data_IF_359184296130
#
_entry.id   IF_359184296130
#
_cell.length_a   1.000
_cell.length_b   1.000
_cell.length_c   1.000
_cell.angle_alpha   90.00
_cell.angle_beta   90.00
_cell.angle_gamma   90.00
#
_symmetry.space_group_name_H-M   'P 1'
#
loop_
_entity.id
_entity.type
_entity.pdbx_description
1 polymer ?
#
# COMPACT_ATOMS: atom_id res chain seq x y z
N UNK A 1 12.30 -43.07 -17.69
CA UNK A 1 12.98 -41.55 -17.39
C UNK A 1 13.04 -41.09 -19.31
N UNK A 2 12.32 -39.86 -19.03
CA UNK A 2 12.10 -39.53 -20.15
C UNK A 2 13.78 -38.81 -20.90
N UNK A 3 14.06 -38.95 -22.24
CA UNK A 3 15.31 -38.22 -22.71
C UNK A 3 15.33 -37.04 -22.38
N UNK A 4 14.20 -36.17 -22.82
CA UNK A 4 14.15 -34.84 -22.27
C UNK A 4 14.06 -34.18 -20.74
N UNK A 5 14.07 -35.23 -19.69
CA UNK A 5 14.96 -34.48 -18.62
C UNK A 5 15.80 -34.40 -18.01
N UNK A 6 16.91 -35.03 -19.01
CA UNK A 6 18.27 -34.68 -18.99
C UNK A 6 18.95 -33.38 -19.68
N UNK A 7 18.04 -32.95 -20.16
CA UNK A 7 18.12 -31.40 -21.18
C UNK A 7 18.15 -30.37 -20.27
N UNK A 8 18.96 -29.36 -20.66
CA UNK A 8 19.02 -27.74 -20.17
C UNK A 8 17.60 -27.23 -20.93
N UNK A 9 17.30 -26.17 -19.99
CA UNK A 9 16.01 -25.72 -20.51
C UNK A 9 16.26 -25.09 -22.21
N UNK A 10 17.12 -24.63 -22.12
CA UNK A 10 17.73 -24.21 -23.60
C UNK A 10 17.85 -24.74 -24.98
N UNK A 11 18.23 -26.20 -24.67
CA UNK A 11 17.71 -26.81 -25.65
C UNK A 11 16.28 -27.40 -25.80
N UNK A 12 15.57 -27.45 -24.80
CA UNK A 12 13.92 -28.00 -24.42
C UNK A 12 13.49 -26.60 -25.63
N UNK A 13 13.60 -25.39 -25.44
CA UNK A 13 13.12 -24.35 -26.05
C UNK A 13 13.62 -24.27 -27.60
N UNK A 14 14.95 -24.77 -27.65
CA UNK A 14 15.09 -24.94 -29.36
C UNK A 14 14.56 -25.78 -30.22
N UNK A 15 13.95 -26.86 -29.41
CA UNK A 15 13.33 -27.69 -29.75
C UNK A 15 12.04 -27.84 -30.10
N UNK A 16 11.52 -26.96 -29.20
CA UNK A 16 9.85 -26.31 -28.80
C UNK A 16 9.37 -25.50 -30.36
N UNK A 17 10.71 -25.13 -30.45
CA UNK A 17 10.97 -23.51 -31.82
C UNK A 17 10.52 -23.71 -32.89
N UNK A 18 11.47 -25.12 -33.34
CA UNK A 18 11.73 -25.97 -34.23
C UNK A 18 10.17 -26.78 -34.85
N UNK A 19 9.90 -26.96 -33.60
CA UNK A 19 8.21 -27.83 -33.78
C UNK A 19 6.97 -27.11 -34.05
N UNK A 20 7.42 -25.37 -33.69
CA UNK A 20 6.54 -24.45 -33.88
C UNK A 20 5.81 -24.27 -32.40
N UNK A 21 5.59 -24.90 -31.48
CA UNK A 21 5.14 -24.99 -30.14
C UNK A 21 5.62 -23.32 -28.99
N UNK A 22 4.82 -23.23 -28.13
CA UNK A 22 4.85 -22.11 -27.05
C UNK A 22 6.35 -22.71 -26.36
N UNK A 23 7.25 -21.84 -26.23
CA UNK A 23 8.53 -21.58 -25.37
C UNK A 23 8.62 -21.07 -23.75
N UNK A 24 7.48 -20.80 -23.84
CA UNK A 24 6.99 -20.17 -22.26
C UNK A 24 6.66 -20.98 -21.04
N UNK A 25 7.57 -21.24 -20.09
CA UNK A 25 6.80 -21.72 -18.83
C UNK A 25 7.89 -22.58 -18.17
N UNK A 26 7.74 -23.39 -16.84
CA UNK A 26 8.79 -23.76 -16.16
C UNK A 26 9.81 -25.06 -16.70
N UNK A 27 10.52 -25.66 -16.44
CA UNK A 27 11.36 -26.87 -17.46
C UNK A 27 10.19 -28.07 -17.21
N UNK A 28 9.30 -28.62 -15.66
CA UNK A 28 8.38 -29.45 -16.39
C UNK A 28 7.70 -29.03 -17.47
N UNK A 29 6.80 -27.97 -17.36
CA UNK A 29 5.92 -27.67 -18.47
C UNK A 29 6.16 -27.87 -20.32
N UNK A 30 7.94 -27.71 -20.54
CA UNK A 30 8.48 -27.79 -21.55
C UNK A 30 8.62 -29.00 -21.57
N UNK A 31 8.48 -29.63 -20.81
CA UNK A 31 8.76 -31.49 -21.32
C UNK A 31 7.33 -32.17 -20.99
N UNK A 32 6.39 -31.43 -20.98
CA UNK A 32 5.21 -31.86 -20.81
C UNK A 32 4.66 -31.92 -22.27
N UNK A 33 5.04 -30.96 -23.32
CA UNK A 33 4.72 -30.22 -24.67
C UNK A 33 5.66 -30.93 -25.36
N UNK A 34 7.06 -31.55 -24.98
CA UNK A 34 7.54 -32.24 -25.83
C UNK A 34 6.85 -33.47 -25.83
N UNK A 35 6.79 -33.98 -24.38
CA UNK A 35 6.01 -35.49 -24.63
C UNK A 35 5.05 -35.89 -24.89
N UNK A 36 3.94 -34.91 -24.85
CA UNK A 36 2.42 -35.17 -25.64
C UNK A 36 2.93 -35.05 -27.05
N UNK A 37 3.61 -33.98 -27.62
CA UNK A 37 3.83 -34.33 -29.17
C UNK A 37 4.98 -35.09 -29.61
N UNK A 38 5.20 -35.82 -28.63
CA UNK A 38 5.60 -37.22 -29.02
C UNK A 38 4.90 -38.00 -29.12
N UNK A 39 3.99 -38.35 -27.82
CA UNK A 39 2.52 -39.62 -28.05
C UNK A 39 1.37 -39.05 -28.75
N UNK A 40 1.39 -38.01 -30.01
CA UNK A 40 0.43 -38.24 -30.59
C UNK A 40 0.84 -39.39 -31.77
N UNK A 41 2.06 -40.12 -31.28
CA UNK A 41 2.26 -41.10 -32.82
C UNK A 41 1.75 -43.17 -32.40
N UNK A 42 1.21 -42.74 -30.80
CA UNK A 42 1.20 -44.14 -31.11
C UNK A 42 0.23 -44.41 -29.94
N UNK A 43 -1.38 -44.90 -30.59
CA UNK A 43 -2.01 -45.63 -29.64
C UNK A 43 -1.74 -47.18 -29.52
N UNK A 44 -2.58 -47.24 -28.44
CA UNK A 44 -2.82 -49.02 -27.28
C UNK A 44 -2.16 -49.31 -25.95
N UNK A 45 -3.34 -49.69 -25.21
CA UNK A 45 -2.85 -50.28 -23.82
C UNK A 45 -2.92 -52.19 -24.23
N UNK A 46 -2.54 -53.20 -23.31
CA UNK A 46 -2.66 -52.67 -21.50
C UNK A 46 -1.74 -54.14 -20.91
N UNK A 47 -1.70 -53.56 -19.72
CA UNK A 47 -1.79 -54.98 -18.88
C UNK A 47 -0.29 -55.60 -18.40
N UNK A 48 -0.43 -55.64 -16.64
CA UNK A 48 0.02 -55.86 -15.79
C UNK A 48 1.40 -56.00 -15.25
N UNK A 49 1.32 -56.02 -13.69
CA UNK A 49 1.97 -56.40 -12.00
C UNK A 49 3.48 -56.46 -11.83
N UNK A 50 4.12 -56.12 -10.67
CA UNK A 50 3.93 -56.75 -9.62
C UNK A 50 4.47 -56.03 -8.61
N UNK A 51 4.07 -55.55 -7.40
CA UNK A 51 5.41 -55.49 -5.92
C UNK A 51 6.13 -54.85 -5.63
N UNK A 52 6.11 -53.48 -4.88
CA UNK A 52 6.80 -53.58 -3.54
C UNK A 52 6.55 -52.65 -2.97
N UNK A 53 6.05 -52.70 -1.59
CA UNK A 53 5.65 -51.65 -0.64
C UNK A 53 7.07 -50.45 -0.30
N UNK A 54 6.71 -48.70 -0.17
CA UNK A 54 7.15 -48.39 0.92
C UNK A 54 5.87 -47.16 1.14
N UNK A 55 5.57 -47.02 2.26
CA UNK A 55 4.39 -46.04 3.30
C UNK A 55 5.41 -44.72 2.95
N UNK A 56 4.78 -43.80 2.46
CA UNK A 56 4.98 -42.10 2.72
C UNK A 56 3.75 -41.26 3.19
N UNK A 57 4.20 -40.86 4.48
CA UNK A 57 2.63 -40.13 5.04
C UNK A 57 1.96 -39.38 3.86
N UNK A 58 0.47 -39.82 3.86
CA UNK A 58 -0.29 -38.67 3.67
C UNK A 58 -0.59 -37.83 4.22
N UNK A 59 -0.68 -36.40 4.68
CA UNK A 59 -1.21 -35.29 4.71
C UNK A 59 -0.65 -33.81 4.28
N UNK A 60 -0.93 -33.56 3.19
CA UNK A 60 -0.73 -32.57 2.76
C UNK A 60 -1.69 -32.06 1.41
N UNK A 61 -2.90 -32.24 1.61
CA UNK A 61 -4.13 -31.96 1.20
C UNK A 61 -4.76 -30.33 1.02
N UNK A 62 -4.33 -29.24 0.89
CA UNK A 62 -4.44 -28.29 0.69
C UNK A 62 -4.44 -27.29 -0.40
N UNK A 63 -4.66 -27.82 -1.44
CA UNK A 63 -4.89 -27.32 -3.09
C UNK A 63 -6.13 -26.94 -3.93
N UNK A 64 -7.14 -26.72 -2.94
CA UNK A 64 -8.22 -26.24 -4.07
C UNK A 64 -9.22 -25.24 -2.96
N UNK A 65 -8.53 -23.76 -2.93
CA UNK A 65 -9.45 -22.26 -2.60
C UNK A 65 -8.88 -21.73 -4.19
N UNK A 66 -10.07 -22.21 -5.12
CA UNK A 66 -10.43 -21.26 -5.99
C UNK A 66 -10.86 -20.19 -6.04
N UNK A 67 -9.58 -19.33 -6.37
CA UNK A 67 -9.70 -17.56 -6.07
C UNK A 67 -9.78 -17.54 -7.49
N UNK A 68 -10.82 -17.52 -8.12
CA UNK A 68 -12.23 -16.71 -8.81
C UNK A 68 -11.65 -15.36 -8.07
N UNK A 69 -10.66 -14.34 -8.07
CA UNK A 69 -10.88 -13.08 -8.19
C UNK A 69 -10.93 -13.21 -9.46
N UNK A 70 -12.53 -12.45 -9.62
CA UNK A 70 -13.12 -11.69 -10.53
C UNK A 70 -12.04 -10.55 -10.81
N UNK A 71 -11.43 -11.04 -12.13
CA UNK A 71 -10.68 -10.07 -13.16
C UNK A 71 -11.67 -8.87 -13.58
N UNK A 72 -12.70 -8.59 -12.95
CA UNK A 72 -13.02 -7.00 -13.51
C UNK A 72 -12.16 -5.73 -13.81
N UNK A 73 -11.63 -6.62 -15.20
CA UNK A 73 -10.31 -5.76 -15.73
C UNK A 73 -10.60 -3.83 -15.91
N UNK A 74 -11.32 -3.32 -15.41
CA UNK A 74 -11.27 -2.04 -15.18
C UNK A 74 -10.10 -1.59 -15.12
N UNK A 75 -9.00 -1.35 -16.05
CA UNK A 75 -7.49 -0.59 -15.86
C UNK A 75 -7.62 0.42 -15.17
N UNK A 76 -7.25 0.52 -13.42
CA UNK A 76 -7.66 1.97 -13.16
C UNK A 76 -6.08 2.39 -13.62
N UNK A 77 -6.41 3.50 -14.34
CA UNK A 77 -5.46 4.34 -14.80
C UNK A 77 -4.81 4.96 -13.71
N UNK A 78 -3.93 4.71 -13.15
CA UNK A 78 -3.55 5.26 -12.18
C UNK A 78 -2.69 6.47 -12.48
N UNK A 79 -3.61 7.50 -12.06
CA UNK A 79 -3.15 8.91 -12.21
C UNK A 79 -2.36 9.36 -11.42
N UNK A 80 -1.06 9.57 -11.66
CA UNK A 80 0.07 10.32 -10.80
C UNK A 80 -0.45 11.23 -9.98
N UNK A 81 -0.38 11.44 -8.32
CA UNK A 81 -0.77 12.53 -7.65
C UNK A 81 0.35 13.79 -8.07
N UNK A 82 -0.33 14.63 -8.20
CA UNK A 82 0.89 16.19 -8.05
C UNK A 82 1.68 16.36 -6.63
N UNK A 83 2.72 16.52 -7.02
CA UNK A 83 3.91 17.08 -6.31
C UNK A 83 3.74 17.86 -5.97
N UNK A 84 4.52 18.80 -4.61
CA UNK A 84 4.79 20.22 -4.68
C UNK A 84 6.09 20.51 -5.25
N UNK A 85 6.59 21.73 -5.81
CA UNK A 85 7.91 22.51 -5.79
C UNK A 85 8.22 22.76 -4.80
N UNK A 86 9.20 22.28 -4.27
CA UNK A 86 10.16 22.22 -2.98
C UNK A 86 11.89 22.71 -3.33
N UNK A 87 12.04 23.21 -2.64
CA UNK A 87 13.52 23.98 -1.89
C UNK A 87 14.49 22.49 -1.19
N UNK A 88 15.40 22.46 -1.47
CA UNK A 88 16.30 21.01 -1.02
C UNK A 88 16.45 20.71 0.10
N UNK A 89 16.61 22.16 0.55
CA UNK A 89 16.61 22.30 2.38
C UNK A 89 15.06 21.66 3.00
N UNK A 90 14.05 22.36 2.37
CA UNK A 90 13.24 21.77 2.74
C UNK A 90 12.74 20.24 2.78
N UNK A 91 13.51 19.40 1.63
CA UNK A 91 13.09 18.26 1.13
C UNK A 91 13.62 17.65 2.23
N UNK A 92 15.35 18.09 2.46
CA UNK A 92 15.87 17.57 3.74
C UNK A 92 15.00 17.35 5.24
N UNK A 93 14.50 18.71 5.53
CA UNK A 93 13.83 19.14 6.51
C UNK A 93 12.55 18.21 6.76
N UNK A 94 11.73 18.43 5.87
CA UNK A 94 10.19 16.59 5.69
C UNK A 94 11.42 15.24 5.54
N UNK A 95 12.07 14.82 5.27
CA UNK A 95 13.30 13.28 5.27
C UNK A 95 13.39 13.35 7.08
N UNK A 96 13.92 14.56 7.45
CA UNK A 96 14.50 13.82 8.85
C UNK A 96 13.72 14.37 9.99
N UNK A 97 11.98 14.96 9.72
CA UNK A 97 10.62 14.98 10.16
C UNK A 97 10.79 13.52 10.19
N UNK A 98 10.42 13.25 8.90
CA UNK A 98 9.49 11.91 8.93
C UNK A 98 10.78 11.04 9.98
N UNK A 99 12.05 10.82 9.88
CA UNK A 99 12.73 9.95 10.68
C UNK A 99 12.44 10.26 12.16
N UNK A 100 12.57 11.41 12.73
CA UNK A 100 12.05 11.83 13.91
C UNK A 100 10.86 11.62 14.34
N UNK A 101 9.88 11.75 13.49
CA UNK A 101 8.16 11.30 13.95
C UNK A 101 8.31 9.61 13.91
N UNK A 102 9.11 8.90 13.59
CA UNK A 102 9.09 7.27 13.73
C UNK A 102 10.09 6.71 15.30
N UNK A 103 11.39 7.66 15.65
CA UNK A 103 11.32 7.18 16.90
C UNK A 103 10.44 8.19 17.85
N UNK A 104 9.94 9.13 18.16
CA UNK A 104 9.13 9.83 18.77
C UNK A 104 8.13 9.35 19.49
N UNK A 105 7.99 9.02 21.04
CA UNK A 105 6.57 8.26 21.20
C UNK A 105 5.09 9.04 21.29
N UNK A 106 4.30 8.15 20.77
CA UNK A 106 2.87 8.56 20.97
C UNK A 106 2.39 9.52 21.85
N UNK A 107 2.93 10.06 22.96
CA UNK A 107 2.38 11.09 23.71
C UNK A 107 1.31 10.78 24.39
N UNK A 108 0.81 9.05 24.72
CA UNK A 108 -0.30 8.94 25.90
C UNK A 108 -0.01 9.41 27.18
N UNK A 109 -1.43 9.51 28.08
CA UNK A 109 -1.85 9.43 28.88
C UNK A 109 -1.04 8.42 30.10
N UNK A 110 -0.35 8.97 31.32
CA UNK A 110 -0.19 7.41 32.05
C UNK A 110 -1.14 6.44 32.33
N UNK A 111 -1.10 5.07 32.15
CA UNK A 111 -1.98 3.95 32.34
C UNK A 111 -2.80 3.98 31.40
N UNK A 112 -2.78 5.21 30.21
CA UNK A 112 -3.99 4.91 28.83
C UNK A 112 -4.64 3.52 29.46
N UNK A 113 -3.11 2.50 28.80
CA UNK A 113 -3.44 1.08 28.38
C UNK A 113 -4.33 0.11 29.52
N UNK A 114 -4.24 0.86 31.22
CA UNK A 114 -4.71 -0.33 32.02
C UNK A 114 -6.12 0.09 32.47
N UNK A 115 -6.52 1.48 31.75
CA UNK A 115 -8.13 1.63 32.31
C UNK A 115 -8.94 2.22 30.90
N UNK A 116 -9.66 1.60 30.41
CA UNK A 116 -10.87 2.37 29.10
C UNK A 116 -11.25 3.59 29.67
N UNK A 117 -11.50 3.95 30.75
CA UNK A 117 -11.84 5.57 30.87
C UNK A 117 -10.79 6.41 30.31
N UNK A 118 -9.84 5.95 30.83
CA UNK A 118 -8.19 7.21 30.40
C UNK A 118 -7.73 6.84 29.07
N UNK A 119 -8.18 5.78 28.22
CA UNK A 119 -7.21 5.63 26.44
C UNK A 119 -7.96 6.42 25.51
N UNK A 120 -9.02 7.33 25.75
CA UNK A 120 -9.49 8.35 24.73
C UNK A 120 -8.84 9.74 25.56
N UNK A 121 -8.55 9.95 26.53
CA UNK A 121 -8.25 11.61 27.06
C UNK A 121 -7.28 12.17 26.70
N UNK A 122 -6.64 11.48 25.79
CA UNK A 122 -5.17 12.57 25.37
C UNK A 122 -4.03 12.34 26.18
N UNK A 123 -2.97 13.19 26.27
CA UNK A 123 -2.01 13.46 27.20
C UNK A 123 -2.87 14.34 28.09
N UNK A 124 -1.82 14.01 29.41
CA UNK A 124 -1.94 14.62 30.61
C UNK A 124 -0.51 14.98 31.48
N UNK A 125 -0.26 16.29 31.63
CA UNK A 125 1.28 15.93 32.63
C UNK A 125 0.79 14.85 33.59
N UNK A 126 1.89 14.09 34.36
CA UNK A 126 1.68 13.02 35.26
C UNK A 126 1.84 14.15 36.44
N UNK A 127 1.20 14.02 37.85
CA UNK A 127 1.06 15.00 39.10
C UNK A 127 1.88 14.31 40.06
N UNK A 128 1.03 13.12 40.07
CA UNK A 128 1.70 12.12 40.99
C UNK A 128 3.13 12.05 41.37
N UNK A 129 3.42 12.29 42.69
CA UNK A 129 4.71 12.32 43.81
C UNK A 129 5.60 11.15 43.21
N UNK A 130 4.91 9.90 43.27
CA UNK A 130 5.68 8.40 42.51
C UNK A 130 5.45 8.23 41.48
N UNK A 131 4.93 8.99 40.72
CA UNK A 131 4.71 8.91 39.27
C UNK A 131 6.19 7.76 38.81
N UNK A 132 5.87 6.97 37.79
CA UNK A 132 7.45 6.40 37.73
C UNK A 132 7.61 7.56 35.93
N UNK A 133 6.51 7.53 35.54
CA UNK A 133 6.34 8.77 33.99
C UNK A 133 7.23 10.00 34.34
N UNK A 134 6.49 10.66 35.80
CA UNK A 134 7.09 11.82 36.37
C UNK A 134 8.49 11.85 36.54
N UNK A 135 8.98 10.71 37.29
CA UNK A 135 10.22 10.47 37.35
C UNK A 135 10.89 10.13 35.98
N UNK A 136 10.40 10.16 34.78
CA UNK A 136 11.22 9.67 33.58
C UNK A 136 12.09 8.90 33.95
N UNK A 137 11.45 7.77 34.16
CA UNK A 137 12.09 6.02 34.34
C UNK A 137 11.87 5.45 32.37
N UNK A 138 12.68 4.67 32.56
CA UNK A 138 13.30 3.75 31.21
C UNK A 138 12.46 3.32 30.22
N UNK A 139 11.55 2.63 31.39
CA UNK A 139 10.74 1.90 30.86
C UNK A 139 9.35 2.26 30.55
N UNK A 140 9.37 3.63 31.39
CA UNK A 140 7.81 4.20 30.68
C UNK A 140 8.06 5.62 30.18
N UNK A 141 6.69 5.97 28.93
CA UNK A 141 7.14 6.59 28.34
C UNK A 141 7.41 8.10 28.72
N UNK A 142 8.34 8.85 27.92
CA UNK A 142 8.92 10.10 28.65
C UNK A 142 7.71 11.08 28.45
N UNK A 143 8.35 11.96 29.18
CA UNK A 143 6.79 13.31 29.29
C UNK A 143 7.57 14.12 27.87
N UNK A 144 6.38 14.61 27.38
CA UNK A 144 6.38 15.90 26.72
C UNK A 144 7.16 16.80 26.93
N UNK A 145 7.98 17.18 26.40
CA UNK A 145 8.80 18.52 26.55
C UNK A 145 9.54 19.24 24.96
N UNK A 146 9.59 20.47 24.96
CA UNK A 146 10.45 21.40 24.16
C UNK A 146 11.17 20.59 23.10
N UNK A 147 12.18 20.10 23.43
CA UNK A 147 13.01 19.29 22.76
C UNK A 147 12.28 18.23 22.07
N UNK A 148 11.13 17.65 22.02
CA UNK A 148 10.70 17.20 21.25
C UNK A 148 9.74 17.69 19.84
N UNK A 149 10.21 19.24 19.61
CA UNK A 149 9.51 19.90 18.68
C UNK A 149 10.17 19.59 17.20
N UNK A 150 9.63 19.60 15.87
CA UNK A 150 9.96 19.14 15.26
C UNK A 150 10.65 20.29 14.44
N UNK A 151 11.30 20.12 13.31
CA UNK A 151 12.36 21.49 12.85
C UNK A 151 11.01 22.53 12.17
N UNK A 152 11.38 23.47 12.48
CA UNK A 152 10.81 24.57 11.85
C UNK A 152 10.34 24.36 10.22
N UNK A 153 11.49 24.60 9.70
CA UNK A 153 11.11 24.78 8.33
C UNK A 153 9.94 23.45 7.83
N UNK A 154 10.19 22.57 8.05
CA UNK A 154 8.78 21.06 8.29
C UNK A 154 7.72 20.91 8.43
N UNK A 155 7.75 21.97 9.82
CA UNK A 155 6.57 21.90 10.89
C UNK A 155 5.13 22.36 9.68
N UNK A 156 3.87 21.64 10.00
CA UNK A 156 2.44 22.15 9.83
C UNK A 156 2.27 21.66 8.12
N UNK A 157 3.49 21.60 7.96
CA UNK A 157 3.68 20.76 6.11
C UNK A 157 2.76 19.46 5.94
N UNK A 158 1.92 18.60 5.37
CA UNK A 158 1.35 17.68 4.83
C UNK A 158 3.05 16.85 4.77
N UNK A 159 2.70 15.29 4.54
CA UNK A 159 3.74 14.16 4.65
C UNK A 159 4.42 14.17 2.97
N UNK A 160 3.31 14.70 2.16
CA UNK A 160 4.16 14.88 0.70
C UNK A 160 4.61 16.35 0.39
N UNK A 161 4.36 17.05 1.47
CA UNK A 161 5.05 18.50 1.47
C UNK A 161 4.59 20.09 0.86
N UNK A 162 3.30 19.79 0.78
CA UNK A 162 2.51 20.58 0.66
C UNK A 162 1.96 21.65 2.02
N UNK A 163 1.39 22.83 1.80
CA UNK A 163 1.43 23.20 2.74
C UNK A 163 -0.25 23.37 2.94
N UNK A 164 -1.16 22.94 4.02
CA UNK A 164 -2.49 22.36 3.94
C UNK A 164 -2.90 24.09 3.96
N UNK A 165 -4.52 24.34 3.36
CA UNK A 165 -5.48 25.54 3.17
C UNK A 165 -6.73 24.38 3.66
N UNK A 166 -7.36 25.22 4.72
CA UNK A 166 -8.79 24.64 5.14
C UNK A 166 -9.40 25.93 4.38
N UNK A 167 -10.24 25.02 3.28
CA UNK A 167 -11.76 25.81 2.86
C UNK A 167 -13.03 25.46 2.70
N UNK A 168 -13.84 25.93 2.83
CA UNK A 168 -14.72 25.80 3.10
C UNK A 168 -15.96 26.34 1.90
N UNK A 169 -15.73 27.38 1.16
CA UNK A 169 -16.26 27.78 -0.49
C UNK A 169 -15.28 27.64 -1.07
N UNK A 170 -15.77 28.33 -2.34
CA UNK A 170 -15.34 28.20 -3.65
C UNK A 170 -14.44 29.52 -3.67
N UNK A 171 -14.72 30.12 -3.06
CA UNK A 171 -14.10 32.19 -2.82
C UNK A 171 -12.45 31.63 -1.96
N UNK A 172 -12.37 30.80 -1.10
CA UNK A 172 -11.21 30.68 -0.66
C UNK A 172 -10.36 29.65 -1.10
N UNK A 173 -10.56 29.49 -2.78
CA UNK A 173 -9.42 29.00 -3.94
C UNK A 173 -8.60 29.79 -4.48
N UNK A 174 -9.25 31.14 -4.11
CA UNK A 174 -8.98 32.16 -4.87
C UNK A 174 -7.48 32.95 -4.31
N UNK A 175 -6.00 32.65 -4.76
CA UNK A 175 -5.10 33.30 -4.23
C UNK A 175 -4.26 32.26 -3.99
N UNK A 176 -4.48 31.53 -3.99
CA UNK A 176 -3.75 30.06 -3.68
C UNK A 176 -3.16 29.60 -4.13
N UNK A 177 -1.61 29.33 -4.46
CA UNK A 177 -0.22 28.75 -5.20
C UNK A 177 -0.78 27.70 -5.25
N UNK A 178 -1.04 26.95 -6.52
CA UNK A 178 -0.77 25.27 -7.18
C UNK A 178 0.07 24.74 -7.10
N UNK A 179 1.49 25.10 -6.86
CA UNK A 179 3.07 24.66 -6.58
C UNK A 179 3.24 23.97 -4.71
N UNK A 180 2.80 25.62 -4.16
CA UNK A 180 3.06 25.15 -2.79
C UNK A 180 2.03 24.35 -1.44
N UNK A 181 0.71 24.76 -2.49
CA UNK A 181 -0.09 24.64 -1.20
C UNK A 181 -1.59 23.26 -2.04
N UNK A 182 -1.56 22.91 -0.74
CA UNK A 182 -3.03 21.82 -1.39
C UNK A 182 -4.71 22.42 -0.28
N UNK A 183 -5.31 21.87 -0.49
CA UNK A 183 -6.55 22.12 -0.32
C UNK A 183 -6.81 21.13 1.01
N UNK A 184 -7.45 21.24 2.03
CA UNK A 184 -8.28 20.52 2.63
C UNK A 184 -9.76 21.13 2.72
N UNK A 185 -10.96 20.20 1.91
CA UNK A 185 -12.12 20.75 2.49
C UNK A 185 -12.67 20.24 4.04
N UNK A 186 -13.43 21.54 4.66
CA UNK A 186 -14.16 21.23 5.68
C UNK A 186 -14.68 20.46 5.77
N UNK A 187 -15.10 19.77 7.08
CA UNK A 187 -16.08 18.26 7.48
C UNK A 187 -17.20 18.43 6.96
N UNK A 188 -17.98 20.51 7.25
CA UNK A 188 -18.82 20.81 7.04
C UNK A 188 -19.71 21.11 6.41
N UNK A 189 -18.72 20.75 4.58
CA UNK A 189 -19.35 20.82 3.17
C UNK A 189 -19.95 20.27 2.71
N UNK A 190 -21.18 19.86 2.61
CA UNK A 190 -22.00 19.22 2.08
C UNK A 190 -21.46 18.52 0.36
N UNK A 191 -22.31 18.06 -0.35
CA UNK A 191 -21.75 17.50 -1.28
C UNK A 191 -21.54 17.95 -2.82
N UNK A 192 -22.77 19.05 -2.42
CA UNK A 192 -23.44 20.16 -3.56
C UNK A 192 -22.14 21.22 -3.76
N UNK A 193 -21.44 21.67 -2.53
CA UNK A 193 -20.29 22.77 -2.90
C UNK A 193 -19.02 21.99 -3.11
N UNK A 194 -19.14 20.68 -2.41
CA UNK A 194 -17.99 20.08 -2.54
C UNK A 194 -17.59 19.72 -4.21
N UNK A 195 -18.86 19.08 -4.88
CA UNK A 195 -18.50 19.34 -6.41
C UNK A 195 -18.24 20.17 -6.80
N UNK A 196 -18.68 21.89 -6.90
CA UNK A 196 -18.22 23.07 -7.03
C UNK A 196 -16.97 23.50 -6.86
N UNK A 197 -16.17 22.80 -5.16
CA UNK A 197 -15.33 22.77 -5.15
C UNK A 197 -14.04 22.03 -5.62
N UNK A 198 -14.74 20.97 -6.47
CA UNK A 198 -13.73 20.25 -6.89
C UNK A 198 -13.62 20.85 -8.36
N UNK A 199 -14.63 21.12 -9.27
CA UNK A 199 -14.38 21.54 -10.66
C UNK A 199 -13.57 22.67 -10.44
N UNK A 200 -13.87 23.84 -9.41
CA UNK A 200 -13.06 25.18 -9.57
C UNK A 200 -11.72 24.46 -9.59
N UNK A 201 -11.17 23.72 -8.08
CA UNK A 201 -10.04 23.32 -7.92
C UNK A 201 -9.26 22.57 -9.26
N UNK A 202 -9.64 21.66 -10.23
CA UNK A 202 -9.52 21.32 -11.40
C UNK A 202 -9.12 22.54 -12.65
N UNK A 203 -9.84 23.40 -12.03
CA UNK A 203 -9.82 24.15 -12.84
C UNK A 203 -8.62 24.76 -12.79
N UNK A 204 -8.47 25.04 -11.64
CA UNK A 204 -7.22 26.15 -10.94
C UNK A 204 -6.10 25.06 -10.77
N UNK A 205 -5.87 24.08 -11.05
CA UNK A 205 -4.98 22.75 -11.24
C UNK A 205 -4.06 22.75 -9.84
N UNK A 206 -5.33 23.06 -8.28
CA UNK A 206 -4.89 22.92 -7.36
C UNK A 206 -5.35 21.39 -6.29
N UNK A 207 -4.20 20.95 -6.08
CA UNK A 207 -4.61 19.18 -5.21
C UNK A 207 -5.52 19.71 -3.85
N UNK A 208 -6.39 18.74 -3.94
CA UNK A 208 -7.55 18.41 -2.48
C UNK A 208 -6.68 17.06 -2.03
N UNK A 209 -6.68 17.33 -0.67
CA UNK A 209 -6.17 16.18 -0.10
C UNK A 209 -7.28 15.42 0.26
N UNK A 210 -8.28 15.27 0.55
CA UNK A 210 -9.73 14.37 1.02
C UNK A 210 -10.33 14.83 -0.53
N UNK A 211 -9.84 14.18 -1.81
CA UNK A 211 -11.22 13.95 -2.73
C UNK A 211 -11.50 12.43 -2.38
N UNK A 212 -12.88 13.03 -2.78
CA UNK A 212 -14.09 12.05 -2.68
C UNK A 212 -14.63 11.86 -3.89
N UNK A 213 -15.10 10.37 -4.33
CA UNK A 213 -15.85 10.74 -5.84
C UNK A 213 -17.36 11.13 -5.36
N UNK A 214 -18.11 11.86 -6.07
CA UNK A 214 -19.47 12.54 -6.23
C UNK A 214 -20.57 12.29 -6.87
N UNK A 215 -21.35 11.32 -7.23
CA UNK A 215 -22.24 11.80 -7.95
C UNK A 215 -23.02 12.57 -7.91
N UNK A 216 -23.22 13.39 -9.08
CA UNK A 216 -23.89 14.55 -9.36
C UNK A 216 -25.45 13.71 -9.73
N UNK A 217 -26.26 13.77 -8.61
CA UNK A 217 -27.75 13.20 -8.52
C UNK A 217 -28.17 14.49 -8.96
N UNK A 218 -28.78 14.74 -10.33
CA UNK A 218 -29.71 16.16 -10.72
C UNK A 218 -30.61 15.75 -10.00
N UNK A 219 -31.31 17.35 -10.03
CA UNK A 219 -32.03 17.64 -9.61
C UNK A 219 -33.40 17.30 -10.03
N UNK A 220 -34.33 16.22 -9.12
CA UNK A 220 -35.21 15.19 -10.03
C UNK A 220 -36.64 16.44 -9.70
#
# INVERSE_FOLDING_TARGET
MSEYQDMTVAELKVILKELGLSSTGKKADLIERLEAASEDTVEEDPTVMEDAEEEVDDDDDFDDFDDDWDDDGEEEIHRAKQKPELDDETRKALATRDAQGRKQPKFRRQEWYRYKRLSRSGWRKPKGYQSKQRLNMKYRTPMARVGYGKIKAARDLHPSGFAEVLVHNTEGLDGLDPATQAIRIGRGVGNRKRSAIHDKADELGIRILNRRSIEKRGDL
#
